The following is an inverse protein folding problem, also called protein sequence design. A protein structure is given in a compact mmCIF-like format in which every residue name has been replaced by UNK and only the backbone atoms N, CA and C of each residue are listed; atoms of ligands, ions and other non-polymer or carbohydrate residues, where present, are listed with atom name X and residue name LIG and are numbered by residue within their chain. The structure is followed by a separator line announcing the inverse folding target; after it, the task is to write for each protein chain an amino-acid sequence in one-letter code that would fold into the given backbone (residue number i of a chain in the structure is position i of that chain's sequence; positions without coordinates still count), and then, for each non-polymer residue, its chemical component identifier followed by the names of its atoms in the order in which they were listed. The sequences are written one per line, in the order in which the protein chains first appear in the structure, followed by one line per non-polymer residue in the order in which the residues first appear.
data_IF_125860651328
#
_entry.id   IF_125860651328
#
_cell.length_a   1.000
_cell.length_b   1.000
_cell.length_c   1.000
_cell.angle_alpha   90.00
_cell.angle_beta   90.00
_cell.angle_gamma   90.00
#
_symmetry.space_group_name_H-M   'P 1'
#
loop_
_entity.id
_entity.type
_entity.pdbx_description
1 polymer ?
#
# COMPACT_ATOMS: atom_id res chain seq x y z
N UNK A 1 -14.54 -13.25 21.72
CA UNK A 1 -14.20 -13.99 20.30
C UNK A 1 -14.69 -13.49 19.05
N UNK A 2 -15.74 -12.92 18.88
CA UNK A 2 -15.29 -12.50 17.26
C UNK A 2 -14.13 -11.49 17.16
N UNK A 3 -13.98 -10.67 17.96
CA UNK A 3 -12.59 -9.65 17.47
C UNK A 3 -11.70 -10.30 17.68
N UNK A 4 -11.13 -11.58 18.58
CA UNK A 4 -10.05 -12.61 18.34
C UNK A 4 -10.12 -13.40 16.78
N UNK A 5 -10.93 -14.01 16.29
CA UNK A 5 -11.28 -14.41 15.74
C UNK A 5 -10.60 -14.05 14.13
N UNK A 6 -11.23 -12.15 14.41
CA UNK A 6 -10.85 -11.30 12.93
C UNK A 6 -9.62 -11.37 13.01
N UNK A 7 -9.13 -10.87 14.27
CA UNK A 7 -7.29 -11.09 14.41
C UNK A 7 -6.58 -12.18 14.30
N UNK A 8 -7.02 -13.44 14.13
CA UNK A 8 -6.49 -14.54 13.89
C UNK A 8 -6.69 -14.78 12.06
N UNK A 9 -7.87 -14.14 11.67
CA UNK A 9 -7.75 -14.02 10.36
C UNK A 9 -6.91 -13.17 9.36
N UNK A 10 -6.90 -12.11 10.08
CA UNK A 10 -5.58 -10.66 9.58
C UNK A 10 -4.02 -11.30 10.07
N UNK A 11 -4.20 -12.21 10.86
CA UNK A 11 -2.59 -12.22 11.04
C UNK A 11 -1.68 -12.45 10.33
N UNK A 12 -2.17 -13.59 9.72
CA UNK A 12 -1.18 -14.14 8.46
C UNK A 12 -0.71 -12.92 7.24
N UNK A 13 -1.45 -12.00 6.94
CA UNK A 13 -1.40 -11.35 6.05
C UNK A 13 -0.23 -9.81 6.74
N UNK A 14 -0.68 -9.82 7.98
CA UNK A 14 -0.03 -8.72 8.55
C UNK A 14 1.45 -9.27 9.12
N UNK A 15 1.72 -10.47 9.24
CA UNK A 15 2.95 -11.16 9.33
C UNK A 15 3.54 -10.86 7.71
N UNK A 16 3.34 -11.41 7.01
CA UNK A 16 3.60 -11.13 5.38
C UNK A 16 4.03 -9.79 5.14
N UNK A 17 3.01 -8.79 5.40
CA UNK A 17 3.75 -7.46 5.77
C UNK A 17 4.37 -7.05 6.11
N UNK A 18 4.78 -7.44 7.45
CA UNK A 18 5.58 -7.09 8.12
C UNK A 18 7.55 -7.66 7.87
N UNK A 19 6.87 -8.88 7.10
CA UNK A 19 8.56 -9.56 6.33
C UNK A 19 8.65 -8.82 5.11
N UNK A 20 7.39 -8.21 4.54
CA UNK A 20 7.99 -7.42 3.23
C UNK A 20 8.41 -6.06 3.35
N UNK A 21 8.09 -5.52 4.66
CA UNK A 21 8.11 -3.96 4.95
C UNK A 21 9.81 -4.25 5.51
N UNK A 22 10.40 -5.27 6.64
CA UNK A 22 11.35 -5.38 7.06
C UNK A 22 12.67 -5.66 6.37
N UNK A 23 12.14 -6.36 5.03
CA UNK A 23 13.20 -7.10 4.08
C UNK A 23 13.08 -5.26 3.47
N UNK A 24 12.56 -4.68 2.87
CA UNK A 24 12.44 -3.23 2.25
C UNK A 24 13.23 -2.11 3.03
N UNK A 25 12.99 -2.13 4.37
CA UNK A 25 14.17 -1.04 5.35
C UNK A 25 15.14 -1.85 5.55
N UNK A 26 15.72 -3.00 5.64
CA UNK A 26 16.89 -3.13 5.24
C UNK A 26 17.89 -2.64 3.97
N UNK A 27 17.56 -2.73 2.88
CA UNK A 27 17.79 -2.32 1.45
C UNK A 27 17.39 -1.35 1.07
N UNK A 28 16.91 -0.33 1.43
CA UNK A 28 16.68 1.15 1.46
C UNK A 28 17.10 2.24 2.48
N UNK A 29 17.83 3.51 2.18
CA UNK A 29 18.58 3.85 3.18
C UNK A 29 17.88 4.90 3.73
N UNK A 30 16.63 5.51 3.29
CA UNK A 30 15.54 6.21 3.64
C UNK A 30 13.84 5.65 3.52
N UNK A 31 13.62 5.70 4.55
CA UNK A 31 11.97 5.98 4.78
C UNK A 31 11.32 6.75 5.55
N UNK A 32 10.27 7.07 5.08
CA UNK A 32 9.25 7.86 6.57
C UNK A 32 8.22 6.50 6.67
N UNK A 33 7.86 7.06 7.95
CA UNK A 33 6.61 6.39 8.61
C UNK A 33 5.34 7.07 9.42
N UNK A 34 4.01 6.39 8.99
CA UNK A 34 3.20 7.21 9.34
C UNK A 34 1.85 6.31 10.04
N UNK A 35 1.23 6.10 10.79
CA UNK A 35 0.08 5.11 11.07
C UNK A 35 -1.60 6.10 10.65
N UNK A 36 -2.13 5.32 9.85
CA UNK A 36 -3.28 5.91 9.39
C UNK A 36 -4.32 4.52 9.26
N UNK A 37 -5.58 4.80 10.14
CA UNK A 37 -6.53 4.10 9.84
C UNK A 37 -6.57 2.72 11.01
N UNK A 38 -5.32 2.35 12.04
CA UNK A 38 -4.89 1.26 12.42
C UNK A 38 -3.84 0.58 11.17
N UNK A 39 -3.14 0.96 10.16
CA UNK A 39 -2.84 0.92 9.34
C UNK A 39 -1.30 1.35 9.59
N UNK A 40 0.04 1.05 9.55
CA UNK A 40 1.23 1.07 9.31
C UNK A 40 1.56 1.59 7.89
N UNK A 41 1.73 2.78 7.46
CA UNK A 41 2.50 2.94 6.04
C UNK A 41 3.99 3.53 5.95
N UNK A 42 4.26 3.06 5.22
CA UNK A 42 5.86 2.85 5.04
C UNK A 42 5.88 4.13 3.48
N UNK A 43 6.76 5.07 3.69
CA UNK A 43 7.02 6.04 2.37
C UNK A 43 8.40 5.63 1.66
N UNK A 44 8.70 4.73 0.95
CA UNK A 44 10.06 4.85 0.61
C UNK A 44 10.17 5.73 -0.57
N UNK A 45 11.94 5.93 -0.79
CA UNK A 45 12.14 6.42 -1.78
C UNK A 45 11.87 5.86 -2.77
N UNK A 46 12.66 4.39 -3.01
CA UNK A 46 12.40 3.56 -4.32
C UNK A 46 11.45 2.22 -4.09
N UNK A 47 10.83 1.52 -5.22
CA UNK A 47 10.87 0.26 -5.01
C UNK A 47 11.45 -0.37 -6.50
N UNK A 48 11.87 -1.69 -6.56
CA UNK A 48 12.31 -2.15 -7.75
C UNK A 48 11.11 -1.74 -8.39
N UNK A 49 11.64 -1.62 -10.04
CA UNK A 49 10.33 -1.06 -11.31
C UNK A 49 9.06 -2.33 -11.31
N UNK A 50 9.23 -3.34 -10.83
CA UNK A 50 8.56 -4.43 -11.22
C UNK A 50 7.33 -4.65 -9.17
N UNK A 51 7.44 -3.28 -8.46
CA UNK A 51 6.58 -3.40 -7.75
C UNK A 51 6.15 -2.03 -7.53
N UNK A 52 5.13 -1.24 -6.96
CA UNK A 52 4.68 -0.41 -7.35
C UNK A 52 3.75 -0.39 -5.88
N UNK A 53 3.95 -0.83 -5.00
CA UNK A 53 3.78 -1.08 -3.59
C UNK A 53 3.06 -2.38 -2.93
N UNK A 54 2.82 -2.18 -1.46
CA UNK A 54 3.26 -3.63 -0.81
C UNK A 54 1.51 -3.05 0.16
N UNK A 55 0.74 -4.18 0.25
CA UNK A 55 -0.40 -3.74 0.95
C UNK A 55 -0.78 -5.02 1.60
N UNK A 56 -0.48 -5.55 3.10
CA UNK A 56 -1.28 -6.52 3.39
C UNK A 56 -1.77 -6.47 4.64
N UNK A 57 -2.78 -6.50 5.12
CA UNK A 57 -3.48 -6.45 6.66
C UNK A 57 -3.26 -4.71 6.93
N UNK A 58 -2.72 -4.74 8.34
CA UNK A 58 -2.08 -3.60 8.75
C UNK A 58 -0.52 -2.97 8.30
N UNK A 59 -0.13 -3.39 7.61
CA UNK A 59 1.29 -2.84 6.65
C UNK A 59 0.77 -2.09 5.54
N UNK A 60 1.60 -1.32 4.44
CA UNK A 60 1.17 -0.73 3.78
C UNK A 60 2.75 -0.46 3.10
N UNK A 61 3.05 -0.19 2.16
CA UNK A 61 4.61 0.67 1.41
C UNK A 61 4.43 1.29 0.35
N UNK A 62 4.63 2.49 0.08
CA UNK A 62 4.15 3.50 -0.93
C UNK A 62 5.45 3.77 -1.37
N UNK A 63 5.80 4.17 -2.64
CA UNK A 63 6.70 4.91 -3.08
C UNK A 63 6.76 6.30 -3.23
N UNK A 64 7.90 7.33 -2.80
CA UNK A 64 7.34 8.23 -2.95
C UNK A 64 8.12 9.15 -3.59
N UNK A 65 8.92 8.37 -4.96
CA UNK A 65 9.55 9.27 -6.14
C UNK A 65 9.57 7.96 -6.97
N UNK A 66 9.10 9.17 -8.36
CA UNK A 66 9.17 8.00 -9.56
C UNK A 66 11.06 8.09 -9.99
N UNK A 67 10.99 7.52 -10.32
CA UNK A 67 12.27 7.33 -11.40
C UNK A 67 12.10 6.50 -12.99
N UNK A 68 12.51 7.01 -14.17
CA UNK A 68 12.85 6.61 -15.12
C UNK A 68 13.07 5.40 -15.14
N UNK A 69 12.77 4.68 -16.52
CA UNK A 69 12.85 3.04 -16.47
C UNK A 69 14.21 2.98 -16.79
N UNK A 70 15.21 4.13 -17.03
CA UNK A 70 16.89 4.36 -16.85
C UNK A 70 17.32 4.85 -15.47
N UNK A 71 16.55 4.76 -14.27
CA UNK A 71 16.91 4.61 -12.72
C UNK A 71 16.78 5.97 -12.46
N UNK A 72 17.23 7.08 -13.33
CA UNK A 72 17.29 8.34 -13.13
C UNK A 72 16.15 9.06 -12.34
N UNK A 73 16.36 9.75 -11.15
CA UNK A 73 15.63 10.35 -10.37
C UNK A 73 15.37 11.49 -10.76
N UNK A 74 13.81 11.46 -11.07
CA UNK A 74 12.87 12.71 -11.88
C UNK A 74 12.51 13.39 -11.32
N UNK A 75 11.84 13.57 -10.31
CA UNK A 75 11.02 13.96 -9.32
C UNK A 75 10.56 13.53 -8.44
N UNK A 76 10.31 14.44 -6.97
CA UNK A 76 9.38 13.73 -6.00
C UNK A 76 8.09 14.15 -5.92
N UNK A 77 7.39 13.22 -6.18
CA UNK A 77 5.98 13.06 -6.78
C UNK A 77 5.35 14.09 -5.73
N UNK A 78 4.38 14.95 -6.24
CA UNK A 78 4.06 15.69 -5.47
C UNK A 78 3.19 15.50 -4.28
N UNK A 79 3.06 15.79 -3.41
CA UNK A 79 2.64 15.37 -2.06
C UNK A 79 0.92 15.19 -2.53
N UNK A 80 0.48 15.65 -2.77
CA UNK A 80 -0.81 15.33 -3.90
C UNK A 80 -1.09 13.95 -4.36
N UNK A 81 -0.10 13.66 -5.08
CA UNK A 81 0.09 12.56 -5.80
C UNK A 81 0.24 11.44 -4.41
N UNK A 82 1.13 11.37 -3.86
CA UNK A 82 1.96 10.56 -2.62
C UNK A 82 0.21 10.35 -2.19
N UNK A 83 -0.20 11.26 -1.59
CA UNK A 83 -1.51 11.66 -0.42
C UNK A 83 -2.82 10.37 -1.31
N UNK A 84 -2.54 10.43 -2.82
CA UNK A 84 -3.62 9.47 -3.63
C UNK A 84 -3.19 8.24 -3.95
N UNK A 85 -1.76 7.70 -3.83
CA UNK A 85 -1.30 6.48 -3.72
C UNK A 85 -1.45 5.81 -2.15
N UNK A 86 -1.02 6.97 -1.27
CA UNK A 86 -1.44 6.13 0.24
C UNK A 86 -3.12 5.61 0.39
N UNK A 87 -3.79 6.58 -0.33
CA UNK A 87 -5.35 6.23 -0.26
C UNK A 87 -5.60 5.25 -0.90
N UNK A 88 -5.41 4.75 -2.25
CA UNK A 88 -5.20 3.35 -2.71
C UNK A 88 -4.83 2.22 -2.15
N UNK A 89 -3.78 2.84 -1.46
CA UNK A 89 -2.63 1.56 -0.91
C UNK A 89 -3.33 1.28 0.65
N UNK A 90 -4.05 2.03 1.38
CA UNK A 90 -4.96 2.11 2.31
C UNK A 90 -6.57 0.87 1.69
N UNK A 91 -6.72 1.47 0.86
CA UNK A 91 -7.84 0.51 0.47
C UNK A 91 -7.55 -1.24 0.31
N UNK A 92 -6.31 -1.17 -0.76
CA UNK A 92 -5.82 -2.65 -0.66
C UNK A 92 -5.62 -3.12 1.02
N UNK A 93 -4.75 -2.82 1.64
CA UNK A 93 -4.71 -2.74 3.01
C UNK A 93 -6.16 -3.12 3.93
N UNK A 94 -7.48 -2.84 3.40
CA UNK A 94 -8.51 -3.05 3.97
C UNK A 94 -8.71 -4.26 3.17
N UNK A 95 -8.94 -4.05 2.00
CA UNK A 95 -9.11 -5.85 1.49
C UNK A 95 -8.41 -6.75 2.03
N UNK A 96 -7.20 -6.65 2.08
CA UNK A 96 -6.45 -7.74 3.06
C UNK A 96 -6.64 -8.23 4.23
N UNK A 97 -7.41 -7.20 4.94
CA UNK A 97 -8.08 -7.37 6.27
C UNK A 97 -9.97 -7.83 6.45
N UNK A 98 -10.19 -7.47 5.27
CA UNK A 98 -11.39 -8.36 4.98
C UNK A 98 -11.09 -9.37 4.43
N UNK A 99 -10.81 -10.13 3.40
CA UNK A 99 -10.63 -11.43 2.61
C UNK A 99 -9.35 -12.45 3.52
N UNK A 100 -8.57 -11.64 4.78
CA UNK A 100 -7.44 -12.26 5.53
C UNK A 100 -6.48 -13.24 4.12
N UNK A 101 -6.66 -14.41 4.83
CA UNK A 101 -5.86 -15.85 3.62
C UNK A 101 -5.83 -15.38 2.26
N UNK A 102 -7.23 -15.41 1.74
CA UNK A 102 -7.94 -15.30 0.65
C UNK A 102 -7.51 -14.31 -0.11
N UNK A 103 -7.14 -13.49 0.39
CA UNK A 103 -6.58 -11.87 -0.13
C UNK A 103 -5.38 -11.97 -1.26
N UNK A 104 -4.46 -13.13 -0.89
CA UNK A 104 -3.51 -13.41 -1.73
C UNK A 104 -3.74 -14.10 -3.06
N UNK A 105 -4.89 -14.75 -2.83
CA UNK A 105 -5.23 -15.67 -3.81
C UNK A 105 -5.95 -14.97 -4.95
N UNK A 106 -6.95 -13.64 -4.57
CA UNK A 106 -7.77 -13.04 -5.24
C UNK A 106 -6.78 -11.67 -6.17
N UNK A 107 -5.71 -11.32 -4.91
CA UNK A 107 -4.42 -10.50 -5.79
C UNK A 107 -3.82 -11.29 -6.64
N UNK A 108 -3.56 -12.73 -6.42
CA UNK A 108 -3.07 -13.06 -7.64
C UNK A 108 -3.90 -14.19 -8.97
N UNK A 109 -5.00 -14.01 -8.96
CA UNK A 109 -6.28 -14.37 -9.92
C UNK A 109 -6.12 -12.56 -11.00
N UNK A 110 -6.20 -11.74 -10.21
CA UNK A 110 -6.18 -10.59 -11.02
C UNK A 110 -4.59 -10.38 -12.03
N UNK A 111 -3.62 -11.03 -11.26
CA UNK A 111 -2.46 -11.02 -12.25
C UNK A 111 -2.33 -11.51 -13.40
N UNK A 112 -3.14 -12.99 -13.09
CA UNK A 112 -3.61 -13.84 -14.32
C UNK A 112 -4.53 -12.73 -15.39
N UNK A 113 -5.16 -11.89 -15.25
CA UNK A 113 -6.34 -11.34 -16.28
C UNK A 113 -5.36 -10.22 -16.87
N UNK A 114 -4.45 -10.65 -17.53
CA UNK A 114 -3.20 -9.97 -18.06
C UNK A 114 -3.96 -8.64 -19.30
N UNK A 115 -5.23 -9.14 -20.39
CA UNK A 115 -5.72 -8.72 -20.62
C UNK A 115 -6.77 -7.70 -20.50
N UNK A 116 -6.92 -7.42 -19.75
CA UNK A 116 -7.84 -6.78 -18.58
C UNK A 116 -6.70 -5.24 -18.27
N UNK A 117 -6.79 -3.95 -18.23
CA UNK A 117 -6.66 -2.85 -18.26
C UNK A 117 -6.11 -3.27 -16.84
N UNK A 118 -4.87 -2.49 -16.22
CA UNK A 118 -4.65 -3.08 -14.71
C UNK A 118 -5.86 -1.93 -13.43
N UNK A 119 -5.72 -0.79 -14.08
CA UNK A 119 -6.76 0.17 -13.37
C UNK A 119 -8.18 -0.29 -13.46
N UNK A 120 -8.47 -1.11 -14.19
CA UNK A 120 -10.11 -2.08 -14.68
C UNK A 120 -9.95 -3.26 -14.06
N UNK A 121 -9.15 -3.81 -13.49
CA UNK A 121 -8.88 -4.82 -12.76
C UNK A 121 -9.91 -5.41 -11.48
N UNK A 122 -10.66 -5.89 -10.87
CA UNK A 122 -11.59 -5.47 -10.02
C UNK A 122 -11.08 -5.87 -8.50
N UNK A 123 -9.84 -5.81 -8.36
CA UNK A 123 -9.27 -5.54 -6.70
C UNK A 123 -8.38 -3.90 -6.98
N UNK A 124 -7.92 -3.82 -8.06
CA UNK A 124 -7.72 -2.47 -8.57
C UNK A 124 -9.33 -1.31 -8.25
N UNK A 125 -10.24 -1.69 -8.84
CA UNK A 125 -11.23 -0.68 -8.92
C UNK A 125 -11.89 -0.97 -7.67
N UNK A 126 -11.81 -2.20 -6.55
CA UNK A 126 -12.35 -1.75 -5.60
C UNK A 126 -11.28 -1.31 -4.42
N UNK A 127 -10.22 -1.53 -4.61
CA UNK A 127 -9.01 -0.20 -4.02
C UNK A 127 -9.10 1.04 -3.75
N UNK A 128 -9.70 1.49 -4.90
CA UNK A 128 -9.48 3.05 -5.50
C UNK A 128 -11.22 3.13 -4.65
N UNK A 129 -11.89 2.55 -4.88
CA UNK A 129 -13.29 2.59 -4.04
C UNK A 129 -13.69 2.89 -2.50
N UNK A 130 -12.79 1.57 -1.74
CA UNK A 130 -12.92 1.80 -0.39
C UNK A 130 -11.87 2.38 0.22
N UNK A 131 -10.46 2.71 -0.65
CA UNK A 131 -9.83 3.46 -0.69
C UNK A 131 -10.55 5.18 0.38
N UNK A 132 -9.38 5.48 1.28
CA UNK A 132 -9.44 6.59 2.18
C UNK A 132 -9.18 7.76 1.52
N UNK A 133 -9.55 8.84 1.25
CA UNK A 133 -9.24 10.26 1.09
C UNK A 133 -7.63 11.00 2.69
N UNK A 134 -6.87 10.37 1.52
CA UNK A 134 -5.76 11.34 2.92
C UNK A 134 -5.13 12.78 1.82
N UNK A 135 -5.25 13.43 3.09
CA UNK A 135 -3.97 15.07 2.72
C UNK A 135 -2.71 14.71 3.56
N UNK A 136 -1.79 15.81 2.88
CA UNK A 136 -0.82 16.33 4.06
C UNK A 136 -0.51 17.41 4.28
N UNK A 137 -0.14 17.70 5.61
CA UNK A 137 0.13 19.23 6.22
C UNK A 137 1.31 20.26 5.55
N UNK A 138 1.31 21.36 5.71
CA UNK A 138 2.86 22.12 5.06
C UNK A 138 3.86 21.11 4.99
N UNK A 139 4.75 20.69 4.07
CA UNK A 139 5.77 20.21 3.84
C UNK A 139 5.90 18.62 4.18
N UNK A 140 4.57 18.44 3.80
CA UNK A 140 4.65 16.68 3.89
C UNK A 140 5.13 15.76 4.90
N UNK A 141 5.06 16.27 6.31
CA UNK A 141 5.03 16.11 7.71
C UNK A 141 4.39 15.47 8.79
N UNK A 142 3.00 16.30 8.41
CA UNK A 142 1.92 15.22 8.55
C UNK A 142 0.86 14.54 7.79
N UNK A 143 0.18 14.09 7.98
CA UNK A 143 -0.72 13.13 7.18
C UNK A 143 -2.25 12.96 7.71
N UNK A 144 -3.26 13.21 7.13
CA UNK A 144 -4.81 12.94 8.18
C UNK A 144 -5.69 12.72 7.36
N UNK A 145 -6.66 11.77 7.40
CA UNK A 145 -8.15 11.26 6.90
C UNK A 145 -8.82 12.12 6.70
N UNK A 146 -9.31 12.70 5.16
CA UNK A 146 -10.23 13.36 5.04
C UNK A 146 -11.78 12.68 4.93
N UNK A 147 -12.61 12.66 5.83
CA UNK A 147 -13.86 12.07 5.59
C UNK A 147 -15.16 12.96 4.28
#
# INVERSE_FOLDING_TARGET
MKKVLLLLWQLPQSIIGFICVAFWCIVTSEYYYVTLNGTAIFLFDKFPSWIWGISFGTIAGVEKVKYTSSGIKTNIVSWETVTNIMGHELGYATQSKILGPVYLIAILLQHVTIWIPYEKRFMEAWANKIGIKVTCGYNGKAFKIVN
#
